data_IF_744943140384
#
_entry.id   IF_744943140384
#
_cell.length_a   1.000
_cell.length_b   1.000
_cell.length_c   1.000
_cell.angle_alpha   90.00
_cell.angle_beta   90.00
_cell.angle_gamma   90.00
#
_symmetry.space_group_name_H-M   'P 1'
#
loop_
_entity.id
_entity.type
_entity.pdbx_description
1 polymer ?
2 non-polymer ?
3 water ?
#
# COMPACT_ATOMS: atom_id res chain seq x y z
N UNK A 26 15.35 15.96 -12.17
CA UNK A 26 14.60 17.14 -11.65
C UNK A 26 13.18 16.74 -11.22
N UNK A 27 12.96 16.72 -9.91
CA UNK A 27 11.67 16.36 -9.33
C UNK A 27 10.84 17.61 -9.04
N UNK A 28 9.61 17.65 -9.53
CA UNK A 28 8.74 18.80 -9.28
C UNK A 28 7.91 18.58 -8.02
N UNK A 29 8.45 19.03 -6.89
CA UNK A 29 7.77 18.88 -5.62
C UNK A 29 7.40 20.21 -5.03
N UNK A 30 6.96 21.14 -5.87
CA UNK A 30 6.57 22.45 -5.37
C UNK A 30 5.07 22.54 -5.16
N UNK A 31 4.31 21.63 -5.77
CA UNK A 31 2.85 21.68 -5.62
C UNK A 31 2.20 20.32 -5.44
N UNK A 32 2.38 19.73 -4.26
CA UNK A 32 1.79 18.43 -3.99
C UNK A 32 0.28 18.60 -4.05
N UNK A 33 -0.43 17.50 -4.25
CA UNK A 33 -1.88 17.56 -4.32
C UNK A 33 -2.52 16.31 -3.73
N UNK A 34 -3.71 16.47 -3.15
CA UNK A 34 -4.46 15.36 -2.59
C UNK A 34 -5.14 14.64 -3.77
N UNK A 35 -4.48 13.63 -4.30
CA UNK A 35 -4.96 12.87 -5.46
C UNK A 35 -6.13 11.89 -5.29
N UNK A 36 -6.94 11.82 -6.34
CA UNK A 36 -8.08 10.92 -6.43
C UNK A 36 -7.77 9.99 -7.57
N UNK A 37 -8.35 8.77 -7.58
CA UNK A 37 -8.05 7.87 -8.69
C UNK A 37 -8.30 8.61 -10.00
N UNK A 38 -7.67 8.18 -11.06
CA UNK A 38 -7.81 8.87 -12.33
C UNK A 38 -8.51 8.03 -13.40
N UNK A 39 -8.47 6.72 -13.24
CA UNK A 39 -9.08 5.82 -14.19
C UNK A 39 -9.83 4.69 -13.49
N UNK A 40 -10.84 4.17 -14.17
CA UNK A 40 -11.67 3.10 -13.64
C UNK A 40 -11.82 2.00 -14.66
N UNK A 41 -11.91 0.76 -14.18
CA UNK A 41 -12.09 -0.40 -15.04
C UNK A 41 -13.09 -1.35 -14.39
N UNK A 42 -14.24 -1.47 -15.04
CA UNK A 42 -15.31 -2.32 -14.54
C UNK A 42 -15.04 -3.77 -14.89
N UNK A 43 -15.28 -4.64 -13.93
CA UNK A 43 -15.10 -6.06 -14.14
C UNK A 43 -16.43 -6.72 -13.83
N UNK A 44 -16.53 -8.01 -14.10
CA UNK A 44 -17.75 -8.73 -13.81
C UNK A 44 -18.08 -8.65 -12.33
N UNK A 45 -17.12 -9.03 -11.49
CA UNK A 45 -17.33 -9.06 -10.04
C UNK A 45 -16.84 -7.88 -9.20
N UNK A 46 -16.58 -6.75 -9.84
CA UNK A 46 -16.12 -5.58 -9.12
C UNK A 46 -15.41 -4.62 -10.04
N UNK A 47 -14.64 -3.68 -9.49
CA UNK A 47 -13.93 -2.75 -10.34
C UNK A 47 -12.54 -2.41 -9.84
N UNK A 48 -11.79 -1.67 -10.65
CA UNK A 48 -10.43 -1.30 -10.33
C UNK A 48 -10.15 0.17 -10.64
N UNK A 49 -9.61 0.88 -9.66
CA UNK A 49 -9.30 2.29 -9.85
C UNK A 49 -7.79 2.53 -9.73
N UNK A 50 -7.24 3.36 -10.60
CA UNK A 50 -5.82 3.63 -10.55
C UNK A 50 -5.55 5.13 -10.51
N UNK A 51 -4.54 5.50 -9.74
CA UNK A 51 -4.15 6.90 -9.62
C UNK A 51 -3.29 7.31 -10.80
N UNK A 52 -3.04 8.61 -10.91
CA UNK A 52 -2.25 9.11 -12.01
C UNK A 52 -0.77 8.88 -11.77
N UNK A 53 -0.21 7.89 -12.45
CA UNK A 53 1.21 7.59 -12.28
C UNK A 53 2.07 8.73 -12.82
N UNK A 54 1.48 9.61 -13.62
CA UNK A 54 2.22 10.73 -14.17
C UNK A 54 2.23 11.95 -13.25
N UNK A 55 1.58 11.82 -12.10
CA UNK A 55 1.56 12.89 -11.09
C UNK A 55 3.03 13.18 -10.77
N UNK A 56 3.39 14.45 -10.62
CA UNK A 56 4.77 14.80 -10.33
C UNK A 56 5.35 14.13 -9.07
N UNK A 57 4.61 14.15 -7.97
CA UNK A 57 5.08 13.50 -6.73
C UNK A 57 5.37 12.02 -7.02
N UNK A 58 4.35 11.30 -7.48
CA UNK A 58 4.45 9.89 -7.78
C UNK A 58 5.61 9.57 -8.71
N UNK A 59 5.70 10.32 -9.79
CA UNK A 59 6.74 10.11 -10.78
C UNK A 59 8.12 10.20 -10.12
N UNK A 60 8.29 11.20 -9.26
CA UNK A 60 9.56 11.40 -8.57
C UNK A 60 9.93 10.23 -7.65
N UNK A 61 8.94 9.71 -6.93
CA UNK A 61 9.16 8.61 -6.01
C UNK A 61 9.02 7.23 -6.67
N UNK A 62 8.47 7.20 -7.86
CA UNK A 62 8.29 5.93 -8.56
C UNK A 62 7.22 5.08 -7.92
N UNK A 63 6.08 5.68 -7.61
CA UNK A 63 4.99 4.96 -6.97
C UNK A 63 3.70 4.90 -7.81
N UNK A 64 2.87 3.90 -7.51
CA UNK A 64 1.60 3.70 -8.18
C UNK A 64 0.59 3.32 -7.13
N UNK A 65 -0.65 3.75 -7.31
CA UNK A 65 -1.69 3.42 -6.36
C UNK A 65 -2.86 2.78 -7.10
N UNK A 66 -3.40 1.73 -6.51
CA UNK A 66 -4.53 1.04 -7.10
C UNK A 66 -5.46 0.63 -5.99
N UNK A 67 -6.75 0.68 -6.29
CA UNK A 67 -7.76 0.31 -5.34
C UNK A 67 -8.70 -0.63 -6.03
N UNK A 68 -8.79 -1.83 -5.47
CA UNK A 68 -9.65 -2.85 -5.99
C UNK A 68 -10.85 -2.95 -5.06
N UNK A 69 -12.02 -3.10 -5.67
CA UNK A 69 -13.27 -3.25 -4.95
C UNK A 69 -13.86 -4.53 -5.51
N UNK A 70 -13.73 -5.59 -4.72
CA UNK A 70 -14.20 -6.89 -5.13
C UNK A 70 -15.48 -7.26 -4.41
N UNK A 71 -16.54 -7.49 -5.18
CA UNK A 71 -17.83 -7.84 -4.59
C UNK A 71 -17.81 -9.27 -4.10
N UNK A 72 -18.81 -9.64 -3.30
CA UNK A 72 -18.92 -10.99 -2.75
C UNK A 72 -18.84 -12.05 -3.84
N UNK A 73 -18.12 -13.13 -3.53
CA UNK A 73 -17.93 -14.23 -4.46
C UNK A 73 -17.05 -13.85 -5.63
N UNK A 74 -16.30 -12.75 -5.48
CA UNK A 74 -15.42 -12.29 -6.55
C UNK A 74 -13.98 -12.78 -6.49
N UNK A 75 -13.41 -13.06 -7.65
CA UNK A 75 -12.04 -13.53 -7.75
C UNK A 75 -11.18 -12.63 -8.63
N UNK A 76 -10.09 -12.13 -8.07
CA UNK A 76 -9.15 -11.29 -8.82
C UNK A 76 -8.13 -12.26 -9.41
N UNK A 77 -8.28 -12.54 -10.70
CA UNK A 77 -7.39 -13.45 -11.40
C UNK A 77 -5.94 -13.22 -11.05
N UNK A 78 -5.13 -14.29 -11.12
CA UNK A 78 -3.70 -14.25 -10.81
C UNK A 78 -2.81 -13.60 -11.86
N UNK A 79 -1.89 -12.77 -11.39
CA UNK A 79 -0.96 -12.11 -12.27
C UNK A 79 0.26 -11.69 -11.49
N UNK A 80 1.35 -11.34 -12.16
CA UNK A 80 2.55 -10.89 -11.47
C UNK A 80 3.00 -9.55 -12.06
N UNK A 81 3.74 -8.77 -11.27
CA UNK A 81 4.23 -7.46 -11.71
C UNK A 81 5.74 -7.38 -11.65
N UNK A 82 6.27 -6.35 -12.29
CA UNK A 82 7.70 -6.10 -12.35
C UNK A 82 8.14 -5.29 -11.13
N UNK A 83 7.20 -5.00 -10.24
CA UNK A 83 7.52 -4.22 -9.06
C UNK A 83 6.88 -4.79 -7.80
N UNK A 84 7.56 -4.64 -6.66
CA UNK A 84 7.05 -5.15 -5.37
C UNK A 84 5.75 -4.43 -5.05
N UNK A 85 4.86 -5.11 -4.32
CA UNK A 85 3.60 -4.49 -3.94
C UNK A 85 3.28 -4.73 -2.48
N UNK A 86 2.57 -3.78 -1.90
CA UNK A 86 2.12 -3.88 -0.53
C UNK A 86 0.63 -3.66 -0.73
N UNK A 87 -0.21 -4.45 -0.06
CA UNK A 87 -1.64 -4.30 -0.23
C UNK A 87 -2.35 -4.16 1.09
N UNK A 88 -3.11 -3.09 1.24
CA UNK A 88 -3.84 -2.87 2.48
C UNK A 88 -5.30 -3.21 2.35
N UNK A 89 -5.76 -4.11 3.21
CA UNK A 89 -7.15 -4.53 3.23
C UNK A 89 -7.92 -3.49 4.05
N UNK A 90 -8.67 -2.64 3.35
CA UNK A 90 -9.44 -1.59 4.00
C UNK A 90 -10.79 -2.11 4.48
N UNK A 91 -11.32 -3.11 3.79
CA UNK A 91 -12.62 -3.65 4.17
C UNK A 91 -12.79 -5.09 3.71
N UNK A 92 -13.41 -5.91 4.56
CA UNK A 92 -13.68 -7.29 4.19
C UNK A 92 -12.62 -8.32 4.55
N UNK A 93 -12.80 -9.53 4.03
CA UNK A 93 -11.86 -10.60 4.27
C UNK A 93 -11.95 -11.65 3.19
N UNK A 94 -10.81 -12.28 2.91
CA UNK A 94 -10.77 -13.30 1.88
C UNK A 94 -9.55 -14.20 1.95
N UNK A 95 -9.34 -14.97 0.89
CA UNK A 95 -8.23 -15.88 0.80
C UNK A 95 -7.40 -15.53 -0.44
N UNK A 96 -6.08 -15.71 -0.36
CA UNK A 96 -5.18 -15.44 -1.46
C UNK A 96 -4.31 -16.65 -1.74
N UNK A 97 -3.64 -16.62 -2.89
CA UNK A 97 -2.74 -17.68 -3.26
C UNK A 97 -1.49 -17.01 -3.80
N UNK A 98 -0.43 -17.00 -3.01
CA UNK A 98 0.80 -16.35 -3.43
C UNK A 98 1.97 -17.32 -3.45
N UNK A 99 2.25 -17.83 -4.65
CA UNK A 99 3.31 -18.81 -4.91
C UNK A 99 4.69 -18.64 -4.27
N UNK A 100 5.51 -17.79 -4.89
CA UNK A 100 6.89 -17.53 -4.47
C UNK A 100 7.83 -18.61 -5.01
N UNK A 101 8.70 -18.24 -5.95
CA UNK A 101 9.70 -19.05 -6.66
C UNK A 101 10.52 -20.06 -5.86
N UNK A 102 10.56 -21.29 -6.37
CA UNK A 102 11.31 -22.37 -5.75
C UNK A 102 10.80 -22.81 -4.40
N UNK A 103 9.74 -22.16 -3.93
CA UNK A 103 9.19 -22.51 -2.64
C UNK A 103 8.20 -23.63 -2.70
N UNK A 104 8.65 -24.82 -2.29
CA UNK A 104 7.80 -25.99 -2.27
C UNK A 104 6.60 -25.58 -1.43
N UNK A 105 5.40 -25.79 -1.96
CA UNK A 105 4.18 -25.44 -1.24
C UNK A 105 3.02 -26.39 -1.49
N UNK A 106 3.28 -27.51 -2.15
CA UNK A 106 2.24 -28.49 -2.45
C UNK A 106 1.40 -28.82 -1.21
N UNK A 107 0.09 -28.94 -1.40
CA UNK A 107 -0.85 -29.27 -0.32
C UNK A 107 -1.95 -30.13 -0.95
N UNK A 108 -2.43 -31.11 -0.20
CA UNK A 108 -3.46 -32.02 -0.68
C UNK A 108 -4.80 -31.68 -0.02
N UNK A 109 -5.79 -31.34 -0.85
CA UNK A 109 -7.11 -30.98 -0.36
C UNK A 109 -7.78 -32.02 0.55
N UNK A 110 -8.97 -31.67 1.08
CA UNK A 110 -9.73 -32.50 2.03
C UNK A 110 -9.94 -34.01 1.80
N UNK A 111 -11.03 -34.40 1.15
CA UNK A 111 -11.33 -35.81 0.92
C UNK A 111 -10.25 -36.56 0.12
N UNK A 112 -9.03 -35.99 0.12
CA UNK A 112 -7.91 -36.57 -0.59
C UNK A 112 -6.59 -36.25 0.11
N UNK A 121 -11.35 -38.53 -5.25
CA UNK A 121 -10.26 -38.05 -6.09
C UNK A 121 -9.49 -36.92 -5.40
N UNK A 122 -8.64 -36.22 -6.16
CA UNK A 122 -7.84 -35.19 -5.51
C UNK A 122 -7.27 -34.01 -6.29
N UNK A 123 -6.50 -33.21 -5.53
CA UNK A 123 -5.85 -32.02 -6.03
C UNK A 123 -4.70 -31.54 -5.11
N UNK A 124 -3.61 -31.12 -5.72
CA UNK A 124 -2.46 -30.60 -5.00
C UNK A 124 -2.37 -29.11 -5.31
N UNK A 125 -2.33 -28.27 -4.27
CA UNK A 125 -2.26 -26.84 -4.50
C UNK A 125 -1.44 -26.07 -3.45
N UNK A 126 -1.32 -24.78 -3.70
CA UNK A 126 -0.58 -23.88 -2.83
C UNK A 126 -1.35 -23.65 -1.56
N UNK A 127 -0.66 -23.12 -0.57
CA UNK A 127 -1.23 -22.80 0.72
C UNK A 127 -2.38 -21.82 0.46
N UNK A 128 -3.51 -21.99 1.14
CA UNK A 128 -4.64 -21.08 0.99
C UNK A 128 -4.50 -20.05 2.12
N UNK A 129 -4.07 -18.84 1.79
CA UNK A 129 -3.87 -17.80 2.80
C UNK A 129 -5.03 -16.84 2.95
N UNK A 130 -5.61 -16.78 4.16
CA UNK A 130 -6.75 -15.91 4.47
C UNK A 130 -6.25 -14.55 4.98
N UNK A 131 -7.12 -13.54 4.91
CA UNK A 131 -6.76 -12.21 5.39
C UNK A 131 -8.04 -11.45 5.74
N UNK A 132 -7.90 -10.44 6.59
CA UNK A 132 -9.06 -9.66 7.01
C UNK A 132 -8.68 -8.19 7.08
N UNK A 133 -9.64 -7.34 7.45
CA UNK A 133 -9.36 -5.92 7.56
C UNK A 133 -8.18 -5.64 8.47
N UNK A 134 -7.35 -4.69 8.07
CA UNK A 134 -6.20 -4.32 8.87
C UNK A 134 -4.96 -5.06 8.43
N UNK A 135 -5.15 -5.98 7.49
CA UNK A 135 -4.02 -6.75 6.97
C UNK A 135 -3.25 -6.02 5.90
N UNK A 136 -1.94 -6.01 6.11
CA UNK A 136 -1.01 -5.40 5.18
C UNK A 136 -0.34 -6.60 4.54
N UNK A 137 -0.77 -6.95 3.33
CA UNK A 137 -0.21 -8.08 2.60
C UNK A 137 0.98 -7.67 1.75
N UNK A 138 1.89 -8.62 1.51
CA UNK A 138 3.09 -8.39 0.72
C UNK A 138 3.05 -9.24 -0.57
N UNK A 139 3.56 -8.68 -1.66
CA UNK A 139 3.63 -9.39 -2.93
C UNK A 139 4.95 -9.01 -3.59
N UNK A 140 5.95 -9.89 -3.49
CA UNK A 140 7.25 -9.60 -4.09
C UNK A 140 7.12 -9.49 -5.60
N UNK A 141 8.07 -8.81 -6.22
CA UNK A 141 8.04 -8.67 -7.67
C UNK A 141 8.16 -10.02 -8.34
N UNK A 142 7.54 -10.13 -9.52
CA UNK A 142 7.59 -11.37 -10.29
C UNK A 142 6.84 -12.55 -9.71
N UNK A 143 6.11 -12.32 -8.63
CA UNK A 143 5.35 -13.38 -7.98
C UNK A 143 3.85 -13.21 -8.29
N UNK A 144 3.21 -14.25 -8.82
CA UNK A 144 1.80 -14.13 -9.13
C UNK A 144 0.98 -14.39 -7.88
N UNK A 145 -0.22 -13.82 -7.85
CA UNK A 145 -1.13 -13.96 -6.73
C UNK A 145 -2.55 -13.67 -7.17
N UNK A 146 -3.50 -14.16 -6.38
CA UNK A 146 -4.90 -13.94 -6.66
C UNK A 146 -5.59 -13.69 -5.32
N UNK A 147 -6.76 -13.07 -5.38
CA UNK A 147 -7.50 -12.82 -4.16
C UNK A 147 -8.97 -13.08 -4.42
N UNK A 148 -9.66 -13.54 -3.38
CA UNK A 148 -11.06 -13.89 -3.50
C UNK A 148 -11.82 -13.38 -2.30
N UNK A 149 -12.96 -12.73 -2.56
CA UNK A 149 -13.79 -12.19 -1.49
C UNK A 149 -14.71 -13.30 -0.99
N UNK A 150 -14.46 -13.78 0.22
CA UNK A 150 -15.29 -14.85 0.76
C UNK A 150 -16.38 -14.30 1.68
N UNK A 151 -16.33 -12.99 1.93
CA UNK A 151 -17.31 -12.35 2.79
C UNK A 151 -18.53 -11.84 2.03
N UNK A 152 -19.45 -11.19 2.73
CA UNK A 152 -20.66 -10.68 2.11
C UNK A 152 -20.61 -9.19 1.85
N UNK A 153 -19.63 -8.52 2.46
CA UNK A 153 -19.45 -7.10 2.24
C UNK A 153 -18.45 -6.98 1.09
N UNK A 154 -18.25 -5.76 0.59
CA UNK A 154 -17.29 -5.55 -0.49
C UNK A 154 -15.86 -5.58 0.04
N UNK A 155 -15.00 -6.31 -0.66
CA UNK A 155 -13.59 -6.43 -0.28
C UNK A 155 -12.83 -5.28 -0.96
N UNK A 156 -12.37 -4.30 -0.19
CA UNK A 156 -11.64 -3.15 -0.70
C UNK A 156 -10.14 -3.24 -0.41
N UNK A 157 -9.33 -3.27 -1.47
CA UNK A 157 -7.86 -3.39 -1.37
C UNK A 157 -7.06 -2.18 -1.90
N UNK A 158 -6.20 -1.64 -1.05
CA UNK A 158 -5.35 -0.50 -1.40
C UNK A 158 -3.96 -0.99 -1.80
N UNK A 159 -3.72 -1.12 -3.10
CA UNK A 159 -2.44 -1.60 -3.63
C UNK A 159 -1.38 -0.52 -3.90
N UNK A 160 -0.23 -0.66 -3.25
CA UNK A 160 0.88 0.27 -3.43
C UNK A 160 2.08 -0.42 -4.10
N UNK A 161 2.48 0.10 -5.26
CA UNK A 161 3.58 -0.46 -6.03
C UNK A 161 4.71 0.53 -6.22
N UNK A 162 5.94 0.06 -6.11
CA UNK A 162 7.09 0.92 -6.30
C UNK A 162 7.84 0.44 -7.53
N UNK A 163 7.97 1.30 -8.53
CA UNK A 163 8.68 0.94 -9.75
C UNK A 163 10.16 1.30 -9.68
N UNK A 164 10.52 2.20 -8.77
CA UNK A 164 11.93 2.54 -8.65
C UNK A 164 12.56 1.64 -7.61
N UNK A 165 11.98 0.46 -7.45
CA UNK A 165 12.46 -0.50 -6.49
C UNK A 165 13.61 -1.33 -7.11
N UNK A 166 14.61 -1.63 -6.29
CA UNK A 166 15.74 -2.43 -6.76
C UNK A 166 15.27 -3.65 -7.56
N UNK A 167 14.20 -4.29 -7.11
CA UNK A 167 13.64 -5.50 -7.75
C UNK A 167 13.22 -5.38 -9.22
N UNK A 168 12.91 -4.19 -9.70
CA UNK A 168 12.49 -4.00 -11.10
C UNK A 168 13.64 -3.51 -11.96
N UNK A 169 14.05 -4.31 -12.94
CA UNK A 169 15.16 -3.96 -13.81
C UNK A 169 14.79 -3.34 -15.15
N UNK A 170 13.51 -3.12 -15.38
CA UNK A 170 13.08 -2.53 -16.64
C UNK A 170 13.07 -1.00 -16.57
N UNK A 171 11.89 -0.41 -16.34
CA UNK A 171 11.74 1.04 -16.27
C UNK A 171 10.71 1.41 -15.19
N UNK A 172 10.66 2.69 -14.80
CA UNK A 172 9.72 3.17 -13.76
C UNK A 172 8.25 3.02 -14.12
N UNK A 173 7.97 2.15 -15.08
CA UNK A 173 6.60 1.92 -15.53
C UNK A 173 6.07 0.53 -15.13
N UNK A 174 4.98 0.56 -14.37
CA UNK A 174 4.33 -0.62 -13.85
C UNK A 174 3.69 -1.54 -14.90
N UNK A 175 3.93 -2.84 -14.74
CA UNK A 175 3.41 -3.84 -15.65
C UNK A 175 2.85 -5.03 -14.87
N UNK A 176 1.67 -5.49 -15.25
CA UNK A 176 1.06 -6.64 -14.58
C UNK A 176 0.89 -7.69 -15.66
N UNK A 177 1.39 -8.90 -15.41
CA UNK A 177 1.28 -10.00 -16.36
C UNK A 177 0.22 -10.98 -15.82
N UNK A 178 -0.94 -11.02 -16.46
CA UNK A 178 -2.03 -11.89 -16.06
C UNK A 178 -1.93 -13.29 -16.66
N UNK A 179 -2.38 -14.29 -15.91
CA UNK A 179 -2.33 -15.68 -16.38
C UNK A 179 -3.60 -16.14 -17.09
N UNK A 180 -4.73 -15.53 -16.74
CA UNK A 180 -6.01 -15.87 -17.35
C UNK A 180 -6.85 -14.63 -17.59
N UNK A 181 -7.86 -14.76 -18.45
CA UNK A 181 -8.74 -13.65 -18.76
C UNK A 181 -8.23 -12.77 -19.88
N UNK A 182 -8.89 -11.64 -20.08
CA UNK A 182 -8.54 -10.67 -21.11
C UNK A 182 -8.85 -9.28 -20.51
N UNK A 183 -7.95 -8.78 -19.64
CA UNK A 183 -8.07 -7.50 -18.94
C UNK A 183 -7.59 -6.25 -19.67
N UNK A 184 -8.38 -5.19 -19.59
CA UNK A 184 -8.05 -3.91 -20.19
C UNK A 184 -6.93 -3.38 -19.31
N UNK A 185 -5.71 -3.41 -19.83
CA UNK A 185 -4.52 -2.96 -19.09
C UNK A 185 -4.60 -1.47 -18.70
N UNK A 186 -5.02 -1.20 -17.46
CA UNK A 186 -5.13 0.18 -17.00
C UNK A 186 -4.24 0.43 -15.79
N UNK A 187 -3.63 -0.64 -15.27
CA UNK A 187 -2.73 -0.53 -14.13
C UNK A 187 -1.64 0.47 -14.54
N UNK A 188 -1.69 0.89 -15.80
CA UNK A 188 -0.76 1.85 -16.35
C UNK A 188 -1.21 2.41 -17.71
N UNK A 189 -2.19 1.73 -18.32
CA UNK A 189 -2.74 2.17 -19.60
C UNK A 189 -1.80 2.19 -20.79
N UNK A 190 -1.16 3.35 -21.03
CA UNK A 190 -0.22 3.51 -22.13
C UNK A 190 1.16 3.90 -21.61
N UNK A 204 -5.55 -0.90 -28.45
CA UNK A 204 -4.82 -1.94 -27.73
C UNK A 204 -5.72 -3.07 -27.23
N UNK A 205 -5.60 -4.24 -27.86
CA UNK A 205 -6.37 -5.40 -27.48
C UNK A 205 -5.50 -6.31 -26.59
N UNK A 206 -5.23 -5.83 -25.38
CA UNK A 206 -4.40 -6.53 -24.40
C UNK A 206 -5.07 -7.77 -23.83
N UNK A 207 -4.31 -8.86 -23.76
CA UNK A 207 -4.84 -10.11 -23.23
C UNK A 207 -3.99 -10.63 -22.08
N UNK A 208 -3.93 -11.95 -21.94
CA UNK A 208 -3.13 -12.56 -20.88
C UNK A 208 -1.87 -13.09 -21.54
N UNK A 209 -0.86 -13.46 -20.74
CA UNK A 209 0.40 -13.93 -21.30
C UNK A 209 0.33 -15.04 -22.34
N UNK A 210 -0.75 -15.80 -22.37
CA UNK A 210 -0.85 -16.88 -23.33
C UNK A 210 -1.34 -16.48 -24.72
N UNK A 211 -2.16 -15.44 -24.80
CA UNK A 211 -2.72 -15.03 -26.09
C UNK A 211 -1.71 -14.55 -27.12
N UNK A 212 -0.46 -14.31 -26.69
CA UNK A 212 0.58 -13.90 -27.60
C UNK A 212 1.32 -15.10 -28.19
N UNK A 213 1.00 -16.30 -27.69
CA UNK A 213 1.64 -17.53 -28.16
C UNK A 213 0.85 -18.31 -29.20
N UNK A 214 1.58 -18.98 -30.08
CA UNK A 214 1.02 -19.81 -31.14
C UNK A 214 0.27 -21.03 -30.60
N UNK A 215 -0.87 -21.34 -31.21
CA UNK A 215 -1.68 -22.47 -30.76
C UNK A 215 -0.85 -23.75 -30.62
N UNK A 216 -0.05 -24.06 -31.63
CA UNK A 216 0.79 -25.26 -31.60
C UNK A 216 1.65 -25.29 -30.35
N UNK A 217 2.46 -24.25 -30.16
CA UNK A 217 3.35 -24.14 -29.01
C UNK A 217 2.65 -24.43 -27.68
N UNK A 218 1.47 -23.84 -27.49
CA UNK A 218 0.77 -24.04 -26.23
C UNK A 218 0.19 -25.43 -26.08
N UNK A 219 -0.15 -26.08 -27.19
CA UNK A 219 -0.72 -27.42 -27.13
C UNK A 219 0.32 -28.44 -26.68
N UNK A 220 1.58 -28.18 -27.04
CA UNK A 220 2.67 -29.06 -26.67
C UNK A 220 3.08 -28.85 -25.22
N UNK A 221 3.47 -27.61 -24.91
CA UNK A 221 3.90 -27.26 -23.57
C UNK A 221 2.98 -27.86 -22.52
N UNK A 222 1.67 -27.73 -22.72
CA UNK A 222 0.71 -28.24 -21.77
C UNK A 222 0.17 -29.62 -22.10
N UNK A 223 0.36 -30.06 -23.34
CA UNK A 223 -0.17 -31.37 -23.75
C UNK A 223 -1.71 -31.31 -23.69
N UNK A 224 -2.27 -30.44 -24.53
CA UNK A 224 -3.72 -30.25 -24.59
C UNK A 224 -4.24 -30.03 -26.01
N UNK A 225 -5.56 -30.06 -26.14
CA UNK A 225 -6.22 -29.86 -27.44
C UNK A 225 -6.36 -28.36 -27.71
N UNK A 226 -6.59 -28.02 -28.98
CA UNK A 226 -6.74 -26.63 -29.37
C UNK A 226 -7.95 -25.97 -28.72
N UNK A 227 -8.93 -26.77 -28.32
CA UNK A 227 -10.11 -26.21 -27.69
C UNK A 227 -9.72 -25.62 -26.35
N UNK A 228 -8.67 -26.20 -25.76
CA UNK A 228 -8.18 -25.74 -24.48
C UNK A 228 -7.29 -24.53 -24.66
N UNK A 229 -6.57 -24.50 -25.76
CA UNK A 229 -5.71 -23.37 -26.03
C UNK A 229 -6.60 -22.15 -26.20
N UNK A 230 -7.82 -22.38 -26.67
CA UNK A 230 -8.78 -21.30 -26.88
C UNK A 230 -9.20 -20.71 -25.54
N UNK A 231 -9.47 -21.59 -24.58
CA UNK A 231 -9.88 -21.14 -23.25
C UNK A 231 -8.71 -20.45 -22.57
N UNK A 232 -7.55 -21.08 -22.64
CA UNK A 232 -6.34 -20.56 -22.04
C UNK A 232 -6.13 -19.12 -22.51
N UNK A 233 -6.07 -18.94 -23.83
CA UNK A 233 -5.88 -17.61 -24.40
C UNK A 233 -7.00 -16.66 -24.01
N UNK A 234 -8.11 -17.21 -23.54
CA UNK A 234 -9.23 -16.39 -23.14
C UNK A 234 -9.70 -15.39 -24.19
N UNK A 235 -9.67 -15.78 -25.46
CA UNK A 235 -10.09 -14.90 -26.55
C UNK A 235 -11.40 -14.16 -26.32
N UNK A 236 -12.43 -14.89 -25.88
CA UNK A 236 -13.75 -14.30 -25.65
C UNK A 236 -14.03 -13.79 -24.26
N UNK A 237 -13.16 -14.08 -23.30
CA UNK A 237 -13.41 -13.63 -21.94
C UNK A 237 -13.63 -12.12 -21.91
N UNK A 238 -14.81 -11.71 -21.48
CA UNK A 238 -15.13 -10.29 -21.42
C UNK A 238 -15.44 -9.86 -20.00
N UNK A 239 -14.87 -10.58 -19.04
CA UNK A 239 -15.08 -10.30 -17.63
C UNK A 239 -14.08 -9.34 -16.99
N UNK A 240 -12.96 -9.14 -17.65
CA UNK A 240 -11.88 -8.29 -17.17
C UNK A 240 -11.09 -9.01 -16.05
N UNK A 241 -10.57 -8.27 -15.06
CA UNK A 241 -9.76 -8.91 -14.02
C UNK A 241 -10.43 -9.46 -12.75
N UNK A 242 -11.69 -9.11 -12.49
CA UNK A 242 -12.37 -9.61 -11.31
C UNK A 242 -13.64 -10.34 -11.72
N UNK A 243 -13.55 -11.67 -11.79
CA UNK A 243 -14.66 -12.52 -12.21
C UNK A 243 -15.52 -13.10 -11.08
N UNK A 244 -16.72 -13.53 -11.44
CA UNK A 244 -17.68 -14.13 -10.50
C UNK A 244 -17.40 -15.63 -10.36
N UNK A 245 -17.09 -16.05 -9.14
CA UNK A 245 -16.80 -17.45 -8.83
C UNK A 245 -18.05 -18.32 -9.00
N UNK A 246 -18.02 -19.21 -9.99
CA UNK A 246 -19.17 -20.04 -10.26
C UNK A 246 -19.46 -21.21 -9.31
N UNK A 247 -20.75 -21.54 -9.24
CA UNK A 247 -21.31 -22.64 -8.45
C UNK A 247 -20.98 -22.80 -6.98
N UNK A 248 -19.72 -23.16 -6.68
CA UNK A 248 -19.32 -23.36 -5.29
C UNK A 248 -17.80 -23.30 -5.14
N UNK A 249 -17.35 -22.67 -4.05
CA UNK A 249 -15.93 -22.56 -3.80
C UNK A 249 -15.54 -23.13 -2.45
N UNK A 250 -15.27 -24.44 -2.47
CA UNK A 250 -14.91 -25.24 -1.30
C UNK A 250 -13.57 -24.94 -0.64
N UNK A 251 -12.59 -24.50 -1.42
CA UNK A 251 -11.28 -24.18 -0.85
C UNK A 251 -11.46 -23.05 0.17
N UNK A 252 -11.30 -23.38 1.44
CA UNK A 252 -11.44 -22.39 2.50
C UNK A 252 -10.95 -23.03 3.79
N UNK A 253 -9.85 -23.79 3.68
CA UNK A 253 -9.23 -24.45 4.82
C UNK A 253 -8.49 -23.44 5.70
N UNK A 279 16.06 -20.32 0.67
CA UNK A 279 14.87 -21.15 0.79
C UNK A 279 14.17 -21.01 2.15
N UNK A 280 14.86 -20.41 3.13
CA UNK A 280 14.27 -20.17 4.44
C UNK A 280 13.21 -19.11 4.14
N UNK A 281 13.43 -18.43 3.01
CA UNK A 281 12.53 -17.41 2.50
C UNK A 281 11.12 -18.00 2.45
N UNK A 282 11.04 -19.28 2.12
CA UNK A 282 9.77 -19.98 2.00
C UNK A 282 9.01 -20.10 3.31
N UNK A 283 9.61 -19.64 4.40
CA UNK A 283 8.98 -19.74 5.70
C UNK A 283 8.57 -18.40 6.32
N UNK A 284 9.03 -17.29 5.76
CA UNK A 284 8.66 -16.00 6.35
C UNK A 284 7.21 -15.60 6.08
N UNK A 285 6.63 -14.91 7.05
CA UNK A 285 5.26 -14.43 6.97
C UNK A 285 5.13 -13.46 5.78
N UNK A 286 3.99 -13.50 5.10
CA UNK A 286 3.76 -12.61 3.96
C UNK A 286 2.73 -11.53 4.28
N UNK A 287 2.47 -11.32 5.57
CA UNK A 287 1.50 -10.30 5.97
C UNK A 287 1.63 -9.99 7.44
N UNK A 288 1.05 -8.85 7.81
CA UNK A 288 1.03 -8.38 9.19
C UNK A 288 -0.21 -7.51 9.31
N UNK A 289 -0.95 -7.69 10.41
CA UNK A 289 -2.15 -6.91 10.63
C UNK A 289 -1.75 -5.70 11.45
N UNK A 290 -2.01 -4.51 10.91
CA UNK A 290 -1.69 -3.29 11.63
C UNK A 290 -2.98 -2.52 11.90
N UNK A 291 -4.05 -3.30 12.10
CA UNK A 291 -5.38 -2.76 12.37
C UNK A 291 -5.75 -2.64 13.85
N UNK A 292 -7.01 -2.34 14.10
CA UNK A 292 -7.53 -2.15 15.46
C UNK A 292 -7.25 -3.28 16.45
N UNK A 293 -7.34 -4.52 16.01
CA UNK A 293 -7.10 -5.67 16.87
C UNK A 293 -5.64 -6.05 17.01
N UNK A 294 -4.79 -5.05 17.25
CA UNK A 294 -3.35 -5.28 17.42
C UNK A 294 -2.79 -4.09 18.20
N UNK A 295 -1.74 -4.33 18.97
CA UNK A 295 -1.14 -3.26 19.74
C UNK A 295 -0.53 -2.22 18.80
N UNK A 296 -0.47 -0.97 19.26
CA UNK A 296 0.12 0.09 18.46
C UNK A 296 1.45 0.50 19.07
N UNK A 297 2.48 0.58 18.24
CA UNK A 297 3.81 0.97 18.71
C UNK A 297 3.78 2.39 19.31
N UNK A 298 3.04 3.30 18.67
CA UNK A 298 2.91 4.66 19.18
C UNK A 298 1.44 4.82 19.57
N UNK A 299 1.20 5.15 20.84
CA UNK A 299 -0.16 5.26 21.34
C UNK A 299 -0.42 6.45 22.28
N UNK A 300 -1.46 7.23 21.97
CA UNK A 300 -1.84 8.35 22.81
C UNK A 300 -3.34 8.22 23.03
N UNK A 301 -3.72 7.73 24.21
CA UNK A 301 -5.11 7.51 24.62
C UNK A 301 -6.10 8.58 24.16
N UNK A 302 -5.69 9.83 24.25
CA UNK A 302 -6.55 10.95 23.87
C UNK A 302 -6.39 11.43 22.43
N UNK A 303 -5.28 11.06 21.79
CA UNK A 303 -5.03 11.50 20.42
C UNK A 303 -5.27 10.52 19.28
N UNK A 304 -4.77 9.29 19.46
CA UNK A 304 -4.91 8.26 18.44
C UNK A 304 -3.62 7.49 18.39
N UNK A 305 -3.34 6.77 17.32
CA UNK A 305 -2.09 6.02 17.26
C UNK A 305 -1.59 5.68 15.86
N UNK A 306 -0.40 5.08 15.82
CA UNK A 306 0.25 4.66 14.58
C UNK A 306 0.86 3.27 14.77
N UNK A 307 0.47 2.34 13.91
CA UNK A 307 0.95 0.96 13.95
C UNK A 307 1.92 0.73 12.80
N UNK A 308 3.17 0.44 13.15
CA UNK A 308 4.22 0.22 12.15
C UNK A 308 4.36 -1.23 11.69
N UNK A 309 4.77 -1.37 10.44
CA UNK A 309 5.02 -2.66 9.84
C UNK A 309 6.29 -2.46 9.03
N UNK A 310 7.44 -2.75 9.64
CA UNK A 310 8.74 -2.64 8.99
C UNK A 310 9.40 -4.01 9.00
N UNK A 311 10.67 -4.08 8.62
CA UNK A 311 11.35 -5.37 8.59
C UNK A 311 11.60 -5.94 9.98
N UNK A 312 11.57 -5.12 11.02
CA UNK A 312 11.76 -5.62 12.37
C UNK A 312 10.55 -6.46 12.78
N UNK A 313 9.38 -6.06 12.31
CA UNK A 313 8.13 -6.77 12.63
C UNK A 313 7.70 -7.76 11.56
N UNK A 314 8.20 -7.57 10.34
CA UNK A 314 7.87 -8.45 9.25
C UNK A 314 9.11 -8.56 8.37
N UNK A 315 9.95 -9.57 8.63
CA UNK A 315 11.21 -9.86 7.94
C UNK A 315 11.20 -9.74 6.42
N UNK A 316 10.19 -10.30 5.78
CA UNK A 316 10.06 -10.25 4.33
C UNK A 316 10.14 -8.81 3.80
N UNK A 317 9.90 -7.83 4.66
CA UNK A 317 9.97 -6.45 4.21
C UNK A 317 11.37 -6.03 3.82
N UNK A 318 12.38 -6.60 4.47
CA UNK A 318 13.74 -6.25 4.11
C UNK A 318 14.02 -6.65 2.67
N UNK A 319 13.28 -7.63 2.16
CA UNK A 319 13.47 -8.08 0.79
C UNK A 319 12.88 -7.12 -0.23
N UNK A 320 11.61 -6.75 -0.08
CA UNK A 320 10.99 -5.85 -1.05
C UNK A 320 11.39 -4.39 -0.81
N UNK A 321 11.91 -4.10 0.38
CA UNK A 321 12.33 -2.76 0.74
C UNK A 321 11.19 -1.78 0.77
N UNK A 322 10.12 -2.17 1.44
CA UNK A 322 8.93 -1.34 1.60
C UNK A 322 8.46 -1.56 3.03
N UNK A 323 7.61 -0.68 3.52
CA UNK A 323 7.08 -0.81 4.87
C UNK A 323 5.89 0.12 4.92
N UNK A 324 5.15 0.11 6.02
CA UNK A 324 3.99 0.98 6.14
C UNK A 324 3.66 1.35 7.58
N UNK A 325 2.78 2.34 7.70
CA UNK A 325 2.32 2.83 9.00
C UNK A 325 0.81 3.06 8.90
N UNK A 326 0.05 2.47 9.81
CA UNK A 326 -1.40 2.67 9.84
C UNK A 326 -1.65 3.62 11.00
N UNK A 327 -2.24 4.77 10.69
CA UNK A 327 -2.47 5.77 11.72
C UNK A 327 -3.92 6.13 11.98
N UNK A 328 -4.18 6.53 13.22
CA UNK A 328 -5.52 6.90 13.65
C UNK A 328 -5.51 8.20 14.48
N UNK A 329 -6.35 9.15 14.07
CA UNK A 329 -6.46 10.41 14.78
C UNK A 329 -7.88 10.66 15.24
N UNK A 330 -8.03 11.06 16.50
CA UNK A 330 -9.33 11.35 17.06
C UNK A 330 -9.65 12.80 16.73
N UNK A 331 -10.91 13.18 16.90
CA UNK A 331 -11.34 14.54 16.61
C UNK A 331 -10.33 15.57 17.08
N UNK A 332 -9.99 16.49 16.19
CA UNK A 332 -9.05 17.58 16.48
C UNK A 332 -7.65 17.12 16.90
N UNK A 333 -7.36 15.83 16.75
CA UNK A 333 -6.03 15.31 17.10
C UNK A 333 -5.04 15.74 16.01
N UNK A 334 -3.80 16.00 16.41
CA UNK A 334 -2.77 16.45 15.50
C UNK A 334 -1.49 15.62 15.58
N UNK A 335 -0.89 15.36 14.43
CA UNK A 335 0.38 14.63 14.38
C UNK A 335 1.42 15.74 14.38
N UNK A 336 2.32 15.71 15.35
CA UNK A 336 3.34 16.74 15.49
C UNK A 336 4.20 16.90 14.24
N UNK A 337 4.79 18.10 14.05
CA UNK A 337 5.63 18.33 12.87
C UNK A 337 6.76 17.31 12.83
N UNK A 338 7.10 16.87 11.62
CA UNK A 338 8.15 15.88 11.46
C UNK A 338 8.43 15.62 9.99
N UNK A 339 9.49 14.88 9.74
CA UNK A 339 9.87 14.52 8.39
C UNK A 339 10.50 13.13 8.51
N UNK A 340 10.47 12.37 7.42
CA UNK A 340 11.06 11.05 7.41
C UNK A 340 12.39 11.21 6.71
N UNK A 341 13.45 10.77 7.37
CA UNK A 341 14.78 10.92 6.82
C UNK A 341 15.18 9.96 5.73
N UNK A 342 14.62 8.76 5.73
CA UNK A 342 15.03 7.76 4.73
C UNK A 342 14.03 7.27 3.71
N UNK A 343 12.89 7.93 3.56
CA UNK A 343 11.93 7.49 2.54
C UNK A 343 10.78 8.45 2.32
N UNK A 344 10.03 8.16 1.26
CA UNK A 344 8.86 8.96 0.94
C UNK A 344 7.72 8.36 1.79
N UNK A 345 6.57 9.00 1.79
CA UNK A 345 5.43 8.50 2.53
C UNK A 345 4.19 8.72 1.71
N UNK A 346 3.74 7.65 1.06
CA UNK A 346 2.55 7.71 0.23
C UNK A 346 1.34 7.43 1.13
N UNK A 347 0.75 8.50 1.65
CA UNK A 347 -0.42 8.43 2.54
C UNK A 347 -1.77 8.29 1.83
N UNK A 348 -2.54 7.29 2.23
CA UNK A 348 -3.87 7.07 1.67
C UNK A 348 -4.85 7.17 2.84
N UNK A 349 -5.81 8.09 2.73
CA UNK A 349 -6.79 8.26 3.79
C UNK A 349 -7.90 7.21 3.69
N UNK A 350 -8.06 6.44 4.76
CA UNK A 350 -9.06 5.38 4.81
C UNK A 350 -10.36 5.80 5.48
N UNK A 351 -10.33 6.92 6.21
CA UNK A 351 -11.52 7.44 6.87
C UNK A 351 -11.39 8.87 7.36
N UNK A 352 -12.51 9.61 7.31
CA UNK A 352 -12.50 10.98 7.76
C UNK A 352 -11.73 11.92 6.87
N UNK A 353 -11.16 12.96 7.47
CA UNK A 353 -10.38 13.94 6.72
C UNK A 353 -9.54 14.77 7.67
N UNK A 354 -8.59 15.52 7.11
CA UNK A 354 -7.71 16.34 7.93
C UNK A 354 -7.04 17.46 7.13
N UNK A 355 -6.55 18.47 7.84
CA UNK A 355 -5.85 19.56 7.19
C UNK A 355 -4.38 19.16 7.33
N UNK A 356 -3.69 19.13 6.19
CA UNK A 356 -2.28 18.74 6.17
C UNK A 356 -1.40 19.82 5.53
N UNK A 357 -0.27 20.11 6.15
CA UNK A 357 0.66 21.10 5.62
C UNK A 357 2.06 20.53 5.42
N UNK A 358 2.59 20.65 4.22
CA UNK A 358 3.93 20.16 3.93
C UNK A 358 4.78 21.36 3.55
N UNK A 359 6.03 21.38 4.00
CA UNK A 359 6.96 22.47 3.72
C UNK A 359 8.25 21.87 3.15
N UNK A 360 8.88 22.59 2.22
CA UNK A 360 10.12 22.09 1.62
C UNK A 360 11.36 22.73 2.22
N UNK A 361 12.52 22.46 1.62
CA UNK A 361 13.79 22.98 2.09
C UNK A 361 13.94 24.50 1.90
N UNK A 362 13.00 25.10 1.18
CA UNK A 362 13.02 26.53 0.93
C UNK A 362 12.18 27.24 1.97
N UNK A 363 11.55 26.45 2.83
CA UNK A 363 10.72 27.01 3.88
C UNK A 363 9.39 27.40 3.29
N UNK A 364 9.12 26.89 2.09
CA UNK A 364 7.88 27.18 1.40
C UNK A 364 6.86 26.07 1.51
N UNK A 365 5.59 26.47 1.63
CA UNK A 365 4.51 25.53 1.73
C UNK A 365 4.27 24.91 0.37
N UNK A 366 4.46 23.59 0.24
CA UNK A 366 4.24 22.90 -1.03
C UNK A 366 2.91 22.15 -1.02
N UNK A 367 2.17 22.33 0.06
CA UNK A 367 0.84 21.77 0.22
C UNK A 367 0.23 22.34 1.47
N UNK A 368 -1.04 22.71 1.37
CA UNK A 368 -1.76 23.28 2.51
C UNK A 368 -3.24 23.18 2.19
N UNK A 369 -3.86 22.08 2.61
CA UNK A 369 -5.26 21.87 2.34
C UNK A 369 -5.85 20.68 3.07
N UNK A 370 -6.82 20.03 2.44
CA UNK A 370 -7.49 18.90 3.04
C UNK A 370 -7.30 17.58 2.31
N UNK A 371 -7.06 16.53 3.09
CA UNK A 371 -6.90 15.19 2.56
C UNK A 371 -8.18 14.49 3.03
N UNK A 372 -8.98 14.00 2.10
CA UNK A 372 -10.24 13.36 2.48
C UNK A 372 -10.23 11.87 2.14
N UNK A 373 -10.95 11.09 2.95
CA UNK A 373 -11.04 9.66 2.75
C UNK A 373 -11.02 9.31 1.28
N UNK A 374 -10.24 8.30 0.93
CA UNK A 374 -10.15 7.87 -0.46
C UNK A 374 -9.10 8.59 -1.29
N UNK A 375 -8.42 9.56 -0.68
CA UNK A 375 -7.40 10.33 -1.38
C UNK A 375 -5.98 9.96 -0.97
N UNK A 376 -5.02 10.37 -1.81
CA UNK A 376 -3.61 10.10 -1.58
C UNK A 376 -2.73 11.35 -1.62
N UNK A 377 -1.88 11.53 -0.59
CA UNK A 377 -0.94 12.66 -0.53
C UNK A 377 0.45 12.04 -0.39
N UNK A 378 1.33 12.31 -1.34
CA UNK A 378 2.67 11.76 -1.32
C UNK A 378 3.59 12.77 -0.63
N UNK A 379 4.05 12.44 0.58
CA UNK A 379 4.93 13.32 1.34
C UNK A 379 6.39 13.03 0.99
N UNK A 380 7.04 13.90 0.22
CA UNK A 380 8.44 13.67 -0.15
C UNK A 380 9.40 13.51 1.03
N UNK A 381 10.43 12.70 0.81
CA UNK A 381 11.47 12.45 1.81
C UNK A 381 12.10 13.78 2.31
N UNK A 382 12.21 13.91 3.63
CA UNK A 382 12.78 15.10 4.27
C UNK A 382 11.83 16.29 4.39
N UNK A 383 10.70 16.25 3.67
CA UNK A 383 9.75 17.36 3.76
C UNK A 383 9.07 17.36 5.11
N UNK A 384 9.06 18.50 5.78
CA UNK A 384 8.43 18.57 7.08
C UNK A 384 6.94 18.57 6.84
N UNK A 385 6.20 17.99 7.77
CA UNK A 385 4.75 17.91 7.64
C UNK A 385 4.06 18.01 9.00
N UNK A 386 2.78 18.35 8.96
CA UNK A 386 1.94 18.51 10.14
C UNK A 386 0.54 18.09 9.76
N UNK A 387 -0.12 17.36 10.64
CA UNK A 387 -1.46 16.89 10.34
C UNK A 387 -2.43 17.15 11.48
N UNK A 388 -3.65 17.53 11.11
CA UNK A 388 -4.69 17.79 12.08
C UNK A 388 -6.02 17.28 11.55
N UNK A 389 -6.60 16.33 12.27
CA UNK A 389 -7.87 15.74 11.89
C UNK A 389 -9.04 16.70 12.05
N UNK A 390 -10.07 16.48 11.24
CA UNK A 390 -11.28 17.29 11.29
C UNK A 390 -12.03 16.87 12.55
N UNK A 391 -13.27 17.31 12.70
CA UNK A 391 -14.08 16.93 13.86
C UNK A 391 -14.40 15.45 13.76
N UNK A 392 -14.43 14.95 12.52
CA UNK A 392 -14.76 13.56 12.25
C UNK A 392 -13.57 12.62 12.47
N UNK A 393 -12.40 13.17 12.77
CA UNK A 393 -11.23 12.34 12.96
C UNK A 393 -10.59 12.01 11.60
N UNK A 394 -9.41 11.42 11.63
CA UNK A 394 -8.69 11.07 10.40
C UNK A 394 -7.95 9.76 10.55
N UNK A 395 -8.09 8.88 9.57
CA UNK A 395 -7.43 7.57 9.58
C UNK A 395 -6.75 7.28 8.24
N UNK A 396 -5.51 6.79 8.31
CA UNK A 396 -4.76 6.53 7.08
C UNK A 396 -3.78 5.34 7.09
N UNK A 397 -3.33 4.97 5.89
CA UNK A 397 -2.35 3.91 5.72
C UNK A 397 -1.22 4.54 4.92
N UNK A 398 -0.07 4.73 5.54
CA UNK A 398 1.06 5.35 4.86
C UNK A 398 2.14 4.38 4.40
N UNK A 399 2.25 4.20 3.08
CA UNK A 399 3.27 3.31 2.54
C UNK A 399 4.61 4.02 2.48
N UNK A 400 5.67 3.32 2.87
CA UNK A 400 7.00 3.89 2.87
C UNK A 400 7.88 3.21 1.83
N UNK A 401 8.70 3.98 1.13
CA UNK A 401 9.58 3.41 0.12
C UNK A 401 10.91 2.93 0.72
N UNK A 402 10.85 2.32 1.90
CA UNK A 402 12.05 1.81 2.53
C UNK A 402 11.56 0.78 3.55
N UNK A 403 12.36 -0.25 3.85
CA UNK A 403 11.92 -1.28 4.79
C UNK A 403 11.84 -0.82 6.24
N UNK A 404 12.31 0.40 6.50
CA UNK A 404 12.31 0.93 7.84
C UNK A 404 12.35 2.46 7.83
N UNK A 405 11.19 3.09 7.69
CA UNK A 405 11.11 4.55 7.66
C UNK A 405 11.37 5.19 9.03
N UNK A 406 12.37 6.05 9.09
CA UNK A 406 12.71 6.74 10.33
C UNK A 406 12.15 8.15 10.38
N UNK A 407 11.34 8.43 11.39
CA UNK A 407 10.75 9.74 11.53
C UNK A 407 11.33 10.54 12.70
N UNK A 408 11.86 11.72 12.39
CA UNK A 408 12.43 12.61 13.39
C UNK A 408 11.36 13.60 13.81
N UNK A 409 11.30 13.90 15.10
CA UNK A 409 10.30 14.84 15.59
C UNK A 409 10.89 16.24 15.76
N UNK A 410 10.06 17.23 15.51
CA UNK A 410 10.52 18.59 15.66
C UNK A 410 10.14 19.14 17.02
N UNK A 411 8.98 18.71 17.53
CA UNK A 411 8.49 19.15 18.83
C UNK A 411 7.95 17.98 19.66
N UNK A 412 8.40 17.85 20.90
CA UNK A 412 7.93 16.75 21.73
C UNK A 412 8.97 16.23 22.70
N UNK A 413 8.61 15.17 23.44
CA UNK A 413 9.51 14.58 24.42
C UNK A 413 10.86 14.20 23.83
N UNK A 414 10.83 13.62 22.65
CA UNK A 414 12.08 13.28 21.95
C UNK A 414 12.00 14.07 20.67
N UNK A 415 12.64 15.23 20.66
CA UNK A 415 12.60 16.10 19.49
C UNK A 415 13.96 16.60 19.06
N UNK A 416 13.96 17.22 17.90
CA UNK A 416 15.18 17.78 17.38
C UNK A 416 15.43 18.92 18.37
N UNK A 417 14.33 19.52 18.83
CA UNK A 417 14.40 20.63 19.76
C UNK A 417 15.02 20.20 21.10
N UNK A 418 14.52 19.10 21.66
CA UNK A 418 15.05 18.59 22.93
C UNK A 418 16.55 18.33 22.87
N UNK A 419 17.02 17.82 21.74
CA UNK A 419 18.44 17.53 21.57
C UNK A 419 19.30 18.78 21.59
N UNK A 420 18.70 19.93 21.29
CA UNK A 420 19.46 21.16 21.23
C UNK A 420 19.73 21.88 22.55
N UNK A 421 20.99 22.35 22.74
CA UNK A 421 21.40 23.07 23.95
C UNK A 421 20.67 24.41 23.99
N UNK A 422 20.23 24.83 25.18
CA UNK A 422 19.52 26.11 25.30
C UNK A 422 20.33 27.26 24.74
N UNK A 423 21.65 27.20 24.91
CA UNK A 423 22.51 28.25 24.39
C UNK A 423 22.38 28.41 22.89
N UNK A 424 22.30 27.27 22.18
CA UNK A 424 22.16 27.25 20.74
C UNK A 424 20.76 27.72 20.31
N UNK A 425 19.73 27.18 20.94
CA UNK A 425 18.37 27.58 20.59
C UNK A 425 18.22 29.09 20.72
N UNK A 426 18.88 29.67 21.71
CA UNK A 426 18.81 31.12 21.96
C UNK A 426 19.26 31.93 20.74
N UNK A 427 20.50 31.69 20.35
CA UNK A 427 21.07 32.39 19.22
C UNK A 427 20.34 32.04 17.93
N UNK A 428 19.72 30.86 17.88
CA UNK A 428 18.98 30.42 16.70
C UNK A 428 17.75 31.29 16.45
N UNK A 429 16.93 31.47 17.49
CA UNK A 429 15.72 32.25 17.33
C UNK A 429 15.73 33.62 18.01
N UNK A 430 16.93 34.14 18.24
CA UNK A 430 17.12 35.42 18.90
C UNK A 430 16.15 35.59 20.06
N UNK A 431 15.93 34.50 20.79
CA UNK A 431 15.06 34.53 21.95
C UNK A 431 15.94 34.39 23.17
N UNK A 432 15.33 34.39 24.35
CA UNK A 432 16.09 34.27 25.59
C UNK A 432 16.10 32.84 26.09
N UNK A 433 17.14 32.50 26.86
CA UNK A 433 17.30 31.18 27.42
C UNK A 433 16.02 30.69 28.11
N UNK A 434 15.19 31.62 28.56
CA UNK A 434 13.94 31.26 29.23
C UNK A 434 12.90 30.88 28.17
N UNK A 435 12.78 31.74 27.15
CA UNK A 435 11.84 31.49 26.06
C UNK A 435 12.28 30.20 25.37
N UNK A 436 13.60 30.03 25.25
CA UNK A 436 14.16 28.85 24.63
C UNK A 436 13.72 27.65 25.46
N UNK A 437 13.54 27.87 26.75
CA UNK A 437 13.13 26.81 27.65
C UNK A 437 11.70 26.42 27.36
N UNK A 438 10.80 27.39 27.22
CA UNK A 438 9.41 27.10 26.93
C UNK A 438 9.26 26.49 25.55
N UNK A 439 10.29 26.67 24.72
CA UNK A 439 10.28 26.13 23.37
C UNK A 439 10.50 24.63 23.32
N UNK A 440 11.52 24.14 24.03
CA UNK A 440 11.80 22.72 24.02
C UNK A 440 11.01 21.86 24.99
N UNK A 441 10.78 22.38 26.18
CA UNK A 441 10.04 21.61 27.17
C UNK A 441 8.54 21.90 27.17
N UNK A 442 8.12 22.87 26.36
CA UNK A 442 6.71 23.23 26.30
C UNK A 442 5.80 22.13 25.79
N UNK A 443 6.36 21.23 24.99
CA UNK A 443 5.58 20.12 24.43
C UNK A 443 5.85 18.83 25.20
N UNK A 444 4.81 18.38 25.91
CA UNK A 444 4.84 17.18 26.74
C UNK A 444 4.71 15.87 25.97
N UNK A 445 3.85 15.87 24.96
CA UNK A 445 3.59 14.66 24.19
C UNK A 445 4.63 14.21 23.19
N UNK A 446 4.26 13.19 22.40
CA UNK A 446 5.14 12.60 21.40
C UNK A 446 4.71 12.79 19.95
N UNK A 447 4.72 11.69 19.20
CA UNK A 447 4.31 11.71 17.80
C UNK A 447 2.94 12.34 17.66
N UNK A 448 1.91 11.64 18.13
CA UNK A 448 0.58 12.20 18.04
C UNK A 448 0.29 13.08 19.26
N UNK A 449 -0.42 14.17 19.02
CA UNK A 449 -0.77 15.13 20.05
C UNK A 449 -2.27 15.11 20.30
N UNK A 450 -2.65 14.99 21.56
CA UNK A 450 -4.06 14.97 21.93
C UNK A 450 -4.57 16.41 21.85
N UNK A 451 -5.79 16.60 21.32
CA UNK A 451 -6.40 17.92 21.20
C UNK A 451 -5.93 18.93 22.24
N UNK A 452 -4.87 19.66 21.87
CA UNK A 452 -4.30 20.68 22.73
C UNK A 452 -4.15 21.93 21.88
N UNK A 453 -5.09 22.08 20.95
CA UNK A 453 -5.15 23.19 20.00
C UNK A 453 -5.14 24.59 20.62
X LIG B 1 2.78 10.45 5.65
X LIG C 1 2.34 10.75 10.47
#
# INVERSE_FOLDING_TARGET
>A
QIEQQSPWEFQGSEVWQQHRYQSPRACRLENLRAQDPVRRAEAEAGFTEVWDQDNDEFQCAGVNMIRHTIRPKGLLLPGFSNAPKLIFVAQGFGIRGIAIPGCAETYQTDLRRSQSAGSAFKDQHQKIRPFREGDLLVVPAGVSHWMYNRGQSDLVLIVFADTRNVANQIDPYLRKFYLAGRPEQVERGVEEWERSSRKGSSGEKSGNIFSGFADEFLEEAFQIDGGLVRKLKGEDDERDRIVQVDEDFEVLLPEKDEEERSRGRYIESESESENGLEETICTLRLKQNIGRSERADVFNPRGGRISTANYHTLPILRQVRLSAERGVLYSNAMVAPHYTVNSHSVMYATRGNARVQVVDNFGQSVFDGEVREGQVLMIPQNFVVIKRASDRGFEWIAFKTNDNAITNLLAGRVSQMRMLPLGVLSNMYRISREEAQRLKYGQQEMRVLSPGRSQGRRE
>B hetero
1 MG MG
>C hetero
1 MG MG
#
